data_IF_229529770476
#
_entry.id   IF_229529770476
#
_cell.length_a   1.000
_cell.length_b   1.000
_cell.length_c   1.000
_cell.angle_alpha   90.00
_cell.angle_beta   90.00
_cell.angle_gamma   90.00
#
_symmetry.space_group_name_H-M   'P 1'
#
loop_
_entity.id
_entity.type
_entity.pdbx_description
1 polymer ?
#
# COMPACT_ATOMS: atom_id res chain seq x y z
N UNK A 1 -0.97 -21.79 11.01
CA UNK A 1 -1.54 -22.48 10.58
C UNK A 1 -3.04 -22.49 10.44
N UNK A 2 -3.26 -22.08 8.80
CA UNK A 2 -4.52 -21.71 8.70
C UNK A 2 -5.28 -23.27 7.86
N UNK A 3 -6.25 -23.68 8.33
CA UNK A 3 -7.12 -25.12 8.21
C UNK A 3 -7.21 -24.78 6.90
N UNK A 4 -6.41 -26.01 6.12
CA UNK A 4 -6.64 -26.44 4.83
C UNK A 4 -8.28 -26.78 4.66
N UNK A 5 -8.68 -25.74 3.93
CA UNK A 5 -10.01 -25.36 3.28
C UNK A 5 -9.78 -25.69 1.65
N UNK A 6 -8.89 -25.98 1.63
CA UNK A 6 -9.00 -26.60 -0.07
C UNK A 6 -9.47 -27.97 0.05
N UNK A 7 -10.64 -27.93 0.20
CA UNK A 7 -10.95 -29.58 -0.22
C UNK A 7 -11.57 -29.63 -1.34
N UNK A 8 -10.69 -29.93 -2.44
CA UNK A 8 -10.62 -29.65 -4.03
C UNK A 8 -12.45 -29.34 -4.37
N UNK A 9 -12.22 -28.26 -5.22
CA UNK A 9 -13.29 -27.70 -6.15
C UNK A 9 -13.98 -29.33 -6.71
N UNK A 10 -13.43 -29.99 -7.00
CA UNK A 10 -14.20 -31.16 -7.29
C UNK A 10 -15.68 -31.86 -6.49
N UNK A 11 -14.89 -31.45 -4.90
CA UNK A 11 -16.02 -32.86 -4.04
C UNK A 11 -16.77 -31.25 -3.64
N UNK A 12 -16.92 -30.14 -3.80
CA UNK A 12 -17.66 -28.89 -3.64
C UNK A 12 -18.42 -29.13 -5.01
N UNK A 13 -18.27 -29.24 -6.07
CA UNK A 13 -19.01 -29.20 -7.39
C UNK A 13 -19.70 -30.42 -7.10
N UNK A 14 -19.26 -31.37 -6.79
CA UNK A 14 -19.72 -32.90 -6.59
C UNK A 14 -21.17 -32.79 -5.43
N UNK A 15 -20.52 -31.72 -4.74
CA UNK A 15 -21.89 -31.88 -3.48
C UNK A 15 -22.73 -30.88 -4.19
N UNK A 16 -22.35 -30.52 -4.88
CA UNK A 16 -23.10 -28.82 -5.49
C UNK A 16 -24.02 -29.69 -6.47
N UNK A 17 -23.70 -30.46 -7.03
CA UNK A 17 -24.66 -31.66 -7.96
C UNK A 17 -25.74 -31.90 -7.26
N UNK A 18 -25.20 -32.87 -5.91
CA UNK A 18 -26.21 -33.55 -5.19
C UNK A 18 -27.55 -32.71 -5.02
N UNK A 19 -27.02 -31.26 -4.31
CA UNK A 19 -28.17 -30.92 -3.99
C UNK A 19 -28.62 -29.92 -5.24
N UNK A 20 -28.21 -30.15 -6.06
CA UNK A 20 -29.28 -29.84 -7.23
C UNK A 20 -30.13 -30.55 -7.52
N UNK A 21 -29.58 -31.94 -7.96
CA UNK A 21 -30.66 -33.00 -8.02
C UNK A 21 -31.74 -33.29 -7.05
N UNK A 22 -31.26 -33.16 -5.76
CA UNK A 22 -32.48 -33.07 -4.72
C UNK A 22 -33.60 -32.08 -4.90
N UNK A 23 -33.12 -30.27 -5.17
CA UNK A 23 -33.64 -29.59 -5.58
C UNK A 23 -34.49 -29.66 -6.57
N UNK A 24 -33.97 -29.91 -7.96
CA UNK A 24 -34.92 -30.42 -9.08
C UNK A 24 -35.55 -31.56 -8.86
N UNK A 25 -35.65 -32.61 -7.73
CA UNK A 25 -36.22 -33.54 -7.33
C UNK A 25 -38.17 -33.05 -6.53
N UNK A 26 -37.37 -31.77 -5.91
CA UNK A 26 -38.32 -31.10 -4.65
C UNK A 26 -39.25 -30.33 -5.69
N UNK A 27 -38.45 -29.59 -7.18
CA UNK A 27 -39.67 -29.18 -8.33
C UNK A 27 -40.39 -29.75 -8.99
N UNK A 28 -40.06 -31.28 -9.08
CA UNK A 28 -41.07 -32.18 -9.92
C UNK A 28 -42.30 -32.36 -8.91
N UNK A 29 -41.80 -32.37 -7.65
CA UNK A 29 -42.50 -32.55 -6.76
C UNK A 29 -43.47 -31.26 -6.21
N UNK A 30 -43.01 -30.32 -6.14
CA UNK A 30 -43.65 -28.70 -5.91
C UNK A 30 -43.32 -27.83 -6.06
N UNK A 31 -44.37 -26.82 -6.88
CA UNK A 31 -44.13 -25.77 -7.49
C UNK A 31 -43.69 -24.55 -6.05
N UNK A 32 -43.47 -24.65 -5.00
CA UNK A 32 -43.15 -24.00 -3.90
C UNK A 32 -41.50 -23.98 -3.77
N UNK A 33 -41.23 -25.15 -4.23
CA UNK A 33 -39.57 -25.40 -4.47
C UNK A 33 -38.78 -24.28 -5.31
N UNK A 34 -39.57 -23.92 -6.06
CA UNK A 34 -38.66 -22.17 -6.74
C UNK A 34 -38.50 -21.41 -5.74
N UNK A 35 -38.90 -21.07 -4.52
CA UNK A 35 -38.42 -20.39 -3.75
C UNK A 35 -36.78 -20.45 -3.35
N UNK A 36 -36.29 -21.98 -2.91
CA UNK A 36 -35.06 -22.49 -2.71
C UNK A 36 -33.95 -22.32 -4.02
N UNK A 37 -34.46 -21.74 -5.14
CA UNK A 37 -33.87 -21.47 -6.15
C UNK A 37 -32.31 -20.30 -5.61
N UNK A 38 -33.33 -19.26 -4.90
CA UNK A 38 -32.69 -17.82 -4.09
C UNK A 38 -30.94 -18.26 -3.90
N UNK A 39 -31.54 -18.76 -2.33
CA UNK A 39 -30.25 -19.55 -1.69
C UNK A 39 -29.45 -20.09 -2.79
N UNK A 40 -29.69 -21.41 -3.46
CA UNK A 40 -28.51 -21.74 -4.45
C UNK A 40 -28.20 -20.81 -5.51
N UNK A 41 -28.33 -19.98 -5.78
CA UNK A 41 -27.50 -18.86 -6.23
C UNK A 41 -26.60 -18.31 -6.07
N UNK A 42 -26.31 -17.95 -4.43
CA UNK A 42 -25.63 -17.50 -3.80
C UNK A 42 -24.51 -18.56 -3.34
N UNK A 43 -24.96 -19.98 -3.43
CA UNK A 43 -23.98 -21.08 -3.34
C UNK A 43 -23.42 -21.31 -4.27
N UNK A 44 -23.62 -21.43 -5.73
CA UNK A 44 -23.27 -22.11 -6.63
C UNK A 44 -21.77 -20.52 -7.11
N UNK A 45 -22.73 -18.87 -6.74
CA UNK A 45 -21.80 -18.32 -7.34
C UNK A 45 -20.47 -18.21 -6.28
N UNK A 46 -20.59 -18.58 -4.70
CA UNK A 46 -19.46 -18.53 -3.69
C UNK A 46 -18.98 -19.62 -3.94
N UNK A 47 -19.37 -20.83 -4.08
CA UNK A 47 -18.67 -22.70 -4.47
C UNK A 47 -17.62 -22.48 -5.28
N UNK A 48 -18.21 -21.62 -6.66
CA UNK A 48 -17.84 -22.55 -8.54
C UNK A 48 -17.54 -20.74 -8.84
N UNK A 49 -16.23 -21.13 -9.69
CA UNK A 49 -14.96 -20.19 -10.43
C UNK A 49 -16.41 -19.39 -11.17
N UNK A 50 -15.99 -17.70 -11.06
CA UNK A 50 -16.74 -16.68 -12.31
C UNK A 50 -17.74 -17.41 -13.06
N UNK A 51 -17.16 -17.88 -14.03
CA UNK A 51 -17.88 -18.22 -14.86
C UNK A 51 -18.85 -19.71 -14.62
N UNK A 52 -18.44 -20.46 -13.98
CA UNK A 52 -19.04 -21.45 -13.68
C UNK A 52 -20.28 -21.59 -13.06
N UNK A 53 -19.98 -20.25 -12.13
CA UNK A 53 -20.92 -19.96 -10.97
C UNK A 53 -22.02 -19.34 -12.18
N UNK A 54 -21.51 -18.74 -13.02
CA UNK A 54 -22.78 -17.50 -13.86
C UNK A 54 -23.96 -18.65 -14.71
N UNK A 55 -22.54 -19.99 -15.40
CA UNK A 55 -23.76 -20.54 -16.35
C UNK A 55 -24.54 -21.62 -14.95
N UNK A 56 -24.08 -21.86 -13.83
CA UNK A 56 -24.91 -22.69 -12.78
C UNK A 56 -26.47 -21.88 -13.04
N UNK A 57 -26.32 -20.54 -12.28
CA UNK A 57 -27.19 -19.39 -12.11
C UNK A 57 -28.32 -19.75 -13.18
N UNK A 58 -27.89 -18.97 -14.47
CA UNK A 58 -28.39 -19.18 -15.75
C UNK A 58 -29.09 -21.16 -15.81
N UNK A 59 -28.78 -22.06 -15.90
CA UNK A 59 -29.06 -23.22 -15.75
C UNK A 59 -30.61 -23.69 -14.69
N UNK A 60 -30.30 -22.83 -13.37
CA UNK A 60 -31.39 -23.50 -11.97
C UNK A 60 -32.40 -22.47 -12.31
N UNK A 61 -31.76 -21.38 -12.77
CA UNK A 61 -33.12 -20.39 -13.35
C UNK A 61 -33.41 -20.48 -14.56
N UNK A 62 -33.61 -21.41 -15.42
CA UNK A 62 -34.08 -22.08 -16.33
C UNK A 62 -35.07 -23.15 -16.15
N UNK A 63 -34.58 -24.07 -15.38
CA UNK A 63 -34.84 -25.09 -14.34
C UNK A 63 -36.17 -24.67 -13.90
N UNK A 64 -35.80 -23.32 -13.14
CA UNK A 64 -36.86 -23.31 -12.11
C UNK A 64 -38.19 -22.33 -12.82
N UNK A 65 -38.15 -21.99 -13.61
CA UNK A 65 -38.69 -21.70 -14.73
C UNK A 65 -40.04 -22.67 -15.35
N UNK A 66 -38.82 -23.07 -16.17
CA UNK A 66 -39.80 -24.35 -16.44
C UNK A 66 -40.46 -25.63 -15.81
N UNK A 67 -39.66 -26.31 -14.66
CA UNK A 67 -40.64 -26.40 -13.40
C UNK A 67 -41.85 -25.84 -13.26
N UNK A 68 -42.08 -24.41 -12.76
CA UNK A 68 -43.10 -23.91 -12.34
C UNK A 68 -44.06 -23.64 -13.32
N UNK A 69 -43.69 -23.71 -14.81
CA UNK A 69 -44.40 -23.32 -15.52
C UNK A 69 -45.14 -24.97 -16.03
N UNK A 70 -44.70 -26.18 -15.84
CA UNK A 70 -45.11 -27.42 -16.47
C UNK A 70 -46.13 -27.95 -14.95
N UNK A 71 -45.90 -27.10 -14.05
CA UNK A 71 -46.77 -27.33 -12.59
C UNK A 71 -48.10 -26.80 -12.99
N UNK A 72 -48.27 -25.70 -13.77
CA UNK A 72 -49.12 -24.49 -13.75
C UNK A 72 -49.96 -24.77 -14.79
N UNK A 73 -49.51 -25.38 -16.11
CA UNK A 73 -49.58 -25.93 -17.19
C UNK A 73 -49.69 -24.63 -18.54
N UNK A 74 -49.33 -23.45 -17.59
CA UNK A 74 -49.38 -22.23 -18.31
C UNK A 74 -48.61 -21.42 -17.97
N UNK A 75 -47.83 -20.04 -19.13
CA UNK A 75 -46.97 -19.43 -18.69
C UNK A 75 -47.25 -17.90 -18.19
N UNK A 76 -46.77 -17.81 -17.39
CA UNK A 76 -46.82 -16.10 -16.44
C UNK A 76 -45.82 -15.37 -16.71
N UNK A 77 -45.60 -14.07 -17.18
CA UNK A 77 -44.79 -12.86 -16.62
C UNK A 77 -43.90 -12.82 -15.34
N UNK A 78 -44.84 -13.20 -14.70
CA UNK A 78 -44.98 -12.78 -13.02
C UNK A 78 -43.86 -14.36 -12.45
N UNK A 79 -43.65 -15.14 -13.37
CA UNK A 79 -43.41 -16.95 -12.77
C UNK A 79 -41.51 -16.83 -13.34
N UNK A 80 -41.24 -15.55 -14.38
CA UNK A 80 -40.56 -15.78 -14.89
C UNK A 80 -39.39 -14.54 -14.17
N UNK A 81 -40.09 -13.43 -13.74
CA UNK A 81 -39.88 -12.21 -12.91
C UNK A 81 -39.26 -12.44 -11.58
N UNK A 82 -39.43 -13.55 -10.63
CA UNK A 82 -38.99 -13.70 -9.18
C UNK A 82 -38.00 -14.27 -9.43
N UNK A 83 -37.39 -14.95 -10.08
CA UNK A 83 -35.86 -16.33 -10.71
C UNK A 83 -35.05 -15.40 -11.12
N UNK A 84 -35.27 -14.66 -12.66
CA UNK A 84 -34.63 -13.45 -13.28
C UNK A 84 -34.20 -12.40 -12.11
N UNK A 85 -35.02 -11.57 -11.48
CA UNK A 85 -34.63 -10.41 -10.68
C UNK A 85 -33.48 -11.13 -9.79
N UNK A 86 -33.99 -12.26 -8.46
CA UNK A 86 -32.89 -13.52 -8.48
C UNK A 86 -31.74 -13.17 -8.48
N UNK A 87 -31.36 -13.71 -9.80
CA UNK A 87 -30.51 -13.88 -10.60
C UNK A 87 -29.36 -12.58 -10.74
N UNK A 88 -30.53 -11.89 -11.04
CA UNK A 88 -29.79 -10.42 -11.69
C UNK A 88 -28.96 -9.81 -10.51
N UNK A 89 -29.43 -9.79 -9.00
CA UNK A 89 -29.51 -9.24 -7.74
C UNK A 89 -27.85 -10.19 -7.50
N UNK A 90 -28.08 -11.08 -7.52
CA UNK A 90 -27.29 -12.54 -7.52
C UNK A 90 -25.66 -12.32 -8.38
N UNK A 91 -25.81 -12.01 -9.23
CA UNK A 91 -25.03 -11.12 -10.60
C UNK A 91 -24.53 -9.89 -10.07
N UNK A 92 -25.00 -9.01 -9.53
CA UNK A 92 -24.58 -7.92 -9.20
C UNK A 92 -23.76 -7.65 -7.95
N UNK A 93 -24.41 -8.41 -7.09
CA UNK A 93 -23.75 -8.43 -5.41
C UNK A 93 -22.29 -9.16 -5.81
N UNK A 94 -22.22 -10.03 -6.82
CA UNK A 94 -20.70 -11.11 -6.68
C UNK A 94 -19.88 -9.96 -7.95
N UNK A 95 -20.39 -9.28 -9.00
CA UNK A 95 -19.53 -8.37 -9.58
C UNK A 95 -19.26 -7.09 -8.87
N UNK A 96 -19.99 -6.68 -7.91
CA UNK A 96 -19.51 -5.66 -6.90
C UNK A 96 -18.76 -6.09 -6.27
N UNK A 97 -18.70 -7.78 -5.22
CA UNK A 97 -17.86 -7.70 -4.60
C UNK A 97 -16.09 -8.03 -5.18
N UNK A 98 -16.25 -8.32 -6.67
CA UNK A 98 -14.82 -8.48 -7.64
C UNK A 98 -14.76 -7.22 -7.73
N UNK A 99 -15.02 -6.30 -8.17
CA UNK A 99 -14.41 -4.64 -8.15
C UNK A 99 -14.45 -4.39 -6.76
N UNK A 100 -14.81 -4.38 -6.00
CA UNK A 100 -14.19 -3.67 -4.49
C UNK A 100 -12.92 -4.60 -4.29
N UNK A 101 -12.68 -5.86 -4.29
CA UNK A 101 -11.93 -6.62 -4.25
C UNK A 101 -10.26 -6.16 -5.03
N UNK A 102 -10.56 -5.85 -6.05
CA UNK A 102 -9.85 -5.63 -6.94
C UNK A 102 -9.12 -4.21 -6.76
N UNK A 103 -10.03 -3.45 -6.70
CA UNK A 103 -10.16 -1.75 -5.80
C UNK A 103 -9.08 -2.29 -4.64
N UNK A 104 -9.24 -2.51 -3.58
CA UNK A 104 -8.87 -3.01 -2.37
C UNK A 104 -7.38 -3.44 -2.82
N UNK A 105 -7.07 -4.38 -3.75
CA UNK A 105 -6.17 -4.84 -3.67
C UNK A 105 -4.81 -3.72 -4.44
N UNK A 106 -5.52 -3.62 -5.21
CA UNK A 106 -4.87 -1.66 -6.18
C UNK A 106 -4.35 -0.89 -4.77
N UNK A 107 -5.64 -0.37 -4.35
CA UNK A 107 -5.29 0.77 -3.29
C UNK A 107 -3.98 -0.28 -2.45
N UNK A 108 -4.14 -1.02 -1.77
CA UNK A 108 -2.97 -1.54 -0.89
C UNK A 108 -1.47 -1.69 -1.31
N UNK A 109 -1.90 -2.40 -2.58
CA UNK A 109 -0.41 -2.06 -3.19
C UNK A 109 0.03 -0.66 -3.97
N UNK A 110 -0.79 0.54 -4.20
CA UNK A 110 -0.57 1.93 -4.09
C UNK A 110 0.33 2.65 -3.07
N UNK A 111 -0.75 1.67 -1.44
CA UNK A 111 -0.30 2.40 -0.32
C UNK A 111 1.49 1.43 0.00
N UNK A 112 1.39 0.80 -0.34
CA UNK A 112 2.54 0.23 -0.11
C UNK A 112 4.33 0.60 -0.86
N UNK A 113 3.81 1.27 -2.08
CA UNK A 113 4.47 1.14 -3.29
C UNK A 113 5.00 3.09 -2.36
N UNK A 114 4.00 3.90 -2.29
CA UNK A 114 3.80 4.80 -1.63
C UNK A 114 4.69 5.46 -0.74
N UNK A 115 4.81 4.26 0.60
CA UNK A 115 4.89 4.07 1.40
C UNK A 115 6.64 3.96 1.47
N UNK A 116 6.91 3.32 0.47
CA UNK A 116 8.63 2.49 0.92
C UNK A 116 9.17 3.90 -0.46
N UNK A 117 8.49 4.59 -1.34
CA UNK A 117 8.97 6.08 -2.05
C UNK A 117 9.04 6.70 -1.08
N UNK A 118 8.39 7.38 -0.18
CA UNK A 118 8.58 7.92 1.43
C UNK A 118 9.75 8.02 2.21
N UNK A 119 9.68 6.69 2.49
CA UNK A 119 11.15 5.73 3.11
C UNK A 119 12.39 6.30 2.43
N UNK A 120 12.30 6.18 1.42
CA UNK A 120 13.53 6.60 0.02
C UNK A 120 13.81 8.26 -0.30
N UNK A 121 13.11 8.79 -0.18
CA UNK A 121 12.75 10.15 0.22
C UNK A 121 13.35 10.45 1.65
N UNK A 122 12.96 10.48 2.50
CA UNK A 122 13.27 10.62 3.64
C UNK A 122 14.82 10.24 3.57
N UNK A 123 15.24 9.20 2.90
CA UNK A 123 16.51 8.52 3.46
C UNK A 123 17.20 9.82 2.91
N UNK A 124 17.17 9.92 1.25
CA UNK A 124 17.77 10.54 0.82
C UNK A 124 17.94 12.34 0.85
N UNK A 125 17.06 12.80 1.41
CA UNK A 125 16.99 14.27 2.17
C UNK A 125 17.81 14.15 3.47
N UNK A 126 17.68 12.92 4.18
CA UNK A 126 18.67 12.50 5.37
C UNK A 126 20.23 12.84 5.29
N UNK A 127 20.62 11.95 4.33
CA UNK A 127 21.42 12.54 3.75
C UNK A 127 22.29 13.50 2.87
N UNK A 128 21.13 14.26 2.13
CA UNK A 128 21.82 15.41 1.32
C UNK A 128 21.46 16.14 2.49
N UNK A 129 20.91 16.23 3.90
CA UNK A 129 21.08 17.34 4.72
C UNK A 129 22.54 16.96 5.78
N UNK A 130 23.19 16.14 6.04
CA UNK A 130 24.32 15.91 6.66
C UNK A 130 25.32 16.03 5.54
N UNK A 131 25.42 15.66 4.18
CA UNK A 131 26.54 16.50 3.36
C UNK A 131 26.23 18.37 3.80
N UNK A 132 25.32 18.86 3.35
CA UNK A 132 24.82 20.25 3.10
C UNK A 132 25.64 20.83 4.44
N UNK A 133 25.56 20.00 5.60
CA UNK A 133 25.76 20.48 6.96
C UNK A 133 26.98 19.96 6.83
N UNK A 134 27.82 19.30 6.58
CA UNK A 134 29.52 18.98 6.84
C UNK A 134 29.93 20.04 5.85
N UNK A 135 29.43 20.56 4.81
CA UNK A 135 30.18 21.68 3.90
C UNK A 135 29.60 22.79 4.52
N UNK A 136 28.26 23.17 5.16
CA UNK A 136 28.92 24.24 6.02
C UNK A 136 29.48 24.73 6.86
N UNK A 137 29.60 23.38 7.72
CA UNK A 137 30.79 22.87 8.65
C UNK A 137 32.25 23.22 8.37
N UNK A 138 32.39 22.62 7.49
CA UNK A 138 33.73 22.73 6.87
C UNK A 138 34.19 24.33 6.27
N UNK A 139 33.44 24.96 5.53
CA UNK A 139 33.51 26.69 5.29
C UNK A 139 33.63 27.22 6.75
N UNK A 140 32.73 27.28 7.79
CA UNK A 140 32.67 28.17 8.79
C UNK A 140 34.19 27.60 9.58
N UNK A 141 34.24 26.36 9.78
CA UNK A 141 35.85 26.28 10.24
C UNK A 141 37.21 26.55 9.60
N UNK A 142 36.85 26.48 7.98
CA UNK A 142 37.87 27.10 7.04
C UNK A 142 38.46 28.42 7.36
N UNK A 143 36.80 29.54 7.11
CA UNK A 143 36.60 30.91 7.60
C UNK A 143 37.27 31.34 9.26
N UNK A 144 37.27 31.12 10.40
CA UNK A 144 37.55 30.73 11.55
C UNK A 144 39.05 30.45 11.15
N UNK A 145 39.54 29.54 11.03
CA UNK A 145 41.09 29.28 10.62
C UNK A 145 42.14 30.26 9.68
N UNK A 146 40.98 30.28 9.14
CA UNK A 146 41.81 31.09 8.12
C UNK A 146 42.31 32.72 8.69
N UNK A 147 40.94 33.40 9.58
CA UNK A 147 41.28 34.72 9.77
C UNK A 147 42.03 34.43 11.33
N UNK A 148 41.95 33.48 11.86
CA UNK A 148 42.85 33.31 13.49
C UNK A 148 44.46 32.91 12.29
N UNK A 149 44.67 32.29 11.91
CA UNK A 149 46.01 32.49 10.93
C UNK A 149 46.54 34.21 10.74
N UNK A 150 45.33 34.56 10.03
CA UNK A 150 45.53 35.56 9.77
C UNK A 150 46.19 36.88 10.80
N UNK A 151 44.97 36.73 11.65
CA UNK A 151 45.94 37.64 12.76
C UNK A 151 47.08 37.56 13.32
N UNK A 152 47.41 36.24 13.39
CA UNK A 152 48.63 35.51 13.79
C UNK A 152 49.88 36.42 13.40
N UNK A 153 49.61 35.92 11.33
CA UNK A 153 50.64 36.62 10.69
C UNK A 153 50.95 38.10 10.90
N UNK A 154 49.83 39.02 11.08
CA UNK A 154 49.77 40.28 11.03
C UNK A 154 50.32 40.92 12.39
N UNK A 155 50.57 40.17 13.86
CA UNK A 155 50.98 40.40 14.70
C UNK A 155 52.41 40.05 14.42
N UNK A 156 52.70 38.86 14.09
CA UNK A 156 54.00 38.71 13.73
C UNK A 156 55.43 39.27 13.00
N UNK A 157 54.32 40.23 11.81
CA UNK A 157 54.98 41.41 10.91
C UNK A 157 54.75 42.66 11.55
N UNK A 158 54.04 42.84 12.82
CA UNK A 158 54.29 43.97 13.57
C UNK A 158 55.28 43.89 14.43
N UNK A 159 55.60 42.70 14.87
CA UNK A 159 56.84 42.32 16.03
C UNK A 159 58.48 42.79 15.08
N UNK A 160 58.03 42.18 13.75
CA UNK A 160 59.15 42.08 12.95
C UNK A 160 59.81 43.45 12.96
N UNK A 161 58.64 44.38 12.56
CA UNK A 161 58.81 45.80 11.94
C UNK A 161 59.07 46.76 12.98
N UNK A 162 59.47 46.01 14.39
CA UNK A 162 58.71 46.69 15.86
C UNK A 162 61.00 46.40 16.25
N UNK A 163 60.83 45.31 15.97
CA UNK A 163 62.32 45.27 16.60
C UNK A 163 63.29 45.50 16.73
N UNK A 164 63.91 46.94 15.52
CA UNK A 164 64.93 47.05 15.13
C UNK A 164 64.90 48.62 16.28
N UNK A 165 63.60 49.35 16.29
CA UNK A 165 63.57 50.82 17.15
C UNK A 165 62.87 50.60 18.04
N UNK A 166 61.91 49.38 18.35
CA UNK A 166 61.27 49.48 19.53
C UNK A 166 61.20 48.12 20.34
N UNK A 167 62.46 46.94 20.75
CA UNK A 167 62.19 45.93 21.06
C UNK A 167 61.10 45.40 22.03
N UNK A 168 61.00 46.51 23.41
CA UNK A 168 59.72 46.14 24.05
C UNK A 168 58.15 46.02 23.21
N UNK A 169 58.33 47.10 22.04
CA UNK A 169 56.79 46.55 21.31
C UNK A 169 56.94 45.06 20.32
N UNK A 170 58.04 45.00 20.17
CA UNK A 170 58.37 43.19 19.38
C UNK A 170 57.98 42.54 20.14
N UNK A 171 58.13 42.27 21.27
CA UNK A 171 57.76 41.66 22.65
C UNK A 171 56.43 41.42 22.66
N UNK A 172 55.83 42.74 22.96
CA UNK A 172 54.48 42.54 23.18
C UNK A 172 53.75 42.00 22.08
N UNK A 173 54.28 41.80 20.46
CA UNK A 173 53.37 41.74 19.48
C UNK A 173 53.58 40.23 19.11
N UNK A 174 55.17 39.57 19.80
CA UNK A 174 54.96 37.86 19.70
C UNK A 174 53.99 36.88 21.13
N UNK A 175 54.05 37.98 22.35
CA UNK A 175 53.18 37.53 22.93
C UNK A 175 51.55 37.54 22.61
N UNK A 176 51.25 38.39 22.23
CA UNK A 176 49.94 38.80 21.55
C UNK A 176 49.69 37.43 20.33
N UNK A 177 50.24 37.65 19.62
CA UNK A 177 50.59 36.34 18.40
C UNK A 177 50.32 34.76 19.07
N UNK A 178 51.15 34.81 20.33
CA UNK A 178 51.08 33.78 20.80
C UNK A 178 49.52 33.27 21.79
N UNK A 179 49.40 34.54 22.22
CA UNK A 179 47.94 34.20 22.99
C UNK A 179 46.63 34.09 22.07
N UNK A 180 46.76 34.54 20.71
CA UNK A 180 46.43 34.41 19.59
C UNK A 180 45.67 33.05 19.18
N UNK A 181 47.46 32.28 19.29
CA UNK A 181 47.32 30.91 18.65
C UNK A 181 46.68 30.04 19.45
N UNK A 182 46.90 30.28 20.93
CA UNK A 182 46.31 29.21 22.41
C UNK A 182 44.75 29.62 22.33
N UNK A 183 44.38 30.73 21.91
CA UNK A 183 42.98 31.14 21.68
C UNK A 183 41.82 30.03 20.72
N UNK A 184 42.84 30.26 19.19
CA UNK A 184 42.08 29.46 18.30
C UNK A 184 42.50 28.19 18.69
N UNK A 185 43.63 27.61 19.26
CA UNK A 185 43.36 26.11 19.44
C UNK A 185 42.47 25.80 20.55
N UNK A 186 42.44 26.69 21.34
CA UNK A 186 40.65 26.12 22.50
C UNK A 186 39.52 26.30 21.82
N UNK A 187 39.36 27.02 20.77
CA UNK A 187 38.16 27.61 20.21
C UNK A 187 37.98 26.41 18.74
N UNK A 188 39.10 25.45 18.61
CA UNK A 188 39.14 24.81 17.63
C UNK A 188 38.95 23.22 17.83
#
# INVERSE_FOLDING_TARGET
VLPVVRRSARAAAAWLAVVGAVWLALLALSADAVWVAFPLFFLQLHLLSRRAGLAAVVLTTLAAIAGFSAHQGSFSLGMAIGPALGAAVAAAVVWGYQALYRESEQRRRLIEELTATRADLARAQHTAGVLAERERLAREIHDTLAQGLSSIQLLLRAAERALPSAPENATRHIDQARQAAVDNLAEA
#
